data_IF_610033557323
#
_entry.id   IF_610033557323
#
_cell.length_a   1.000
_cell.length_b   1.000
_cell.length_c   1.000
_cell.angle_alpha   90.00
_cell.angle_beta   90.00
_cell.angle_gamma   90.00
#
_symmetry.space_group_name_H-M   'P 1'
#
loop_
_entity.id
_entity.type
_entity.pdbx_description
1 polymer ?
#
# COMPACT_ATOMS: atom_id res chain seq x y z
N UNK A 1 9.67 -4.03 -0.85
CA UNK A 1 9.64 -2.32 -0.93
C UNK A 1 7.95 -2.11 -1.80
N UNK A 2 7.33 -2.80 -2.01
CA UNK A 2 5.76 -2.30 -2.03
C UNK A 2 5.34 -1.57 -0.48
N UNK A 3 5.59 -2.29 0.44
CA UNK A 3 5.26 -1.52 1.49
C UNK A 3 5.74 -0.41 2.24
N UNK A 4 7.53 0.26 1.41
CA UNK A 4 7.66 1.66 1.76
C UNK A 4 7.36 2.42 0.71
N UNK A 5 6.84 2.13 -0.28
CA UNK A 5 5.43 2.56 -1.30
C UNK A 5 4.68 3.41 -0.90
N UNK A 6 3.64 2.30 -0.25
CA UNK A 6 2.50 2.77 0.50
C UNK A 6 2.46 3.48 1.82
N UNK A 7 3.87 3.46 2.55
CA UNK A 7 4.13 4.44 3.74
C UNK A 7 4.26 5.88 3.06
N UNK A 8 5.25 5.44 2.32
CA UNK A 8 5.70 6.71 1.74
C UNK A 8 4.46 8.17 1.19
N UNK A 9 3.90 7.03 0.11
CA UNK A 9 2.46 7.65 0.03
C UNK A 9 1.50 7.83 0.45
N UNK A 10 1.60 7.25 1.73
CA UNK A 10 0.12 7.57 2.80
C UNK A 10 0.72 9.18 3.32
N UNK A 11 2.51 9.12 3.80
CA UNK A 11 2.71 10.25 4.02
C UNK A 11 2.68 11.91 3.35
N UNK A 12 3.00 11.51 2.24
CA UNK A 12 2.76 12.25 1.35
C UNK A 12 1.42 13.08 1.01
N UNK A 13 0.57 11.85 1.04
CA UNK A 13 -0.87 12.71 1.02
C UNK A 13 -1.43 13.13 2.57
N UNK A 14 -0.71 13.09 3.59
CA UNK A 14 -1.14 13.75 4.65
C UNK A 14 -0.57 14.86 4.98
N UNK A 15 0.54 15.10 4.71
CA UNK A 15 1.55 16.39 4.40
C UNK A 15 0.71 17.11 3.18
N UNK A 16 0.33 16.93 2.55
CA UNK A 16 -0.11 17.56 1.09
C UNK A 16 -1.62 18.27 1.49
N UNK A 17 -2.45 17.43 2.12
CA UNK A 17 -4.17 17.39 2.97
C UNK A 17 -4.10 17.78 3.79
N UNK A 18 -3.02 18.27 4.56
CA UNK A 18 -2.76 18.90 6.27
C UNK A 18 -3.75 17.86 7.10
N UNK A 19 -3.74 16.79 6.80
CA UNK A 19 -5.05 15.29 7.27
C UNK A 19 -5.05 15.15 8.85
N UNK A 20 -5.86 15.83 9.48
CA UNK A 20 -6.25 15.50 10.85
C UNK A 20 -7.20 14.81 11.01
N UNK A 21 -7.13 14.22 12.41
CA UNK A 21 -8.19 13.32 12.95
C UNK A 21 -8.22 11.77 12.45
N UNK A 22 -8.82 11.02 13.14
CA UNK A 22 -9.15 9.63 12.27
C UNK A 22 -9.64 9.25 11.05
N UNK A 23 -10.63 9.76 10.33
CA UNK A 23 -11.50 10.01 9.48
C UNK A 23 -10.39 10.35 8.17
N UNK A 24 -9.55 11.29 8.49
CA UNK A 24 -8.96 12.17 7.16
C UNK A 24 -7.75 10.88 6.86
N UNK A 25 -7.09 10.81 8.25
CA UNK A 25 -5.88 10.25 8.41
C UNK A 25 -6.22 8.78 7.54
N UNK A 26 -7.70 8.22 8.14
CA UNK A 26 -8.12 6.52 7.58
C UNK A 26 -8.19 6.86 5.69
N UNK A 27 -8.31 7.90 5.50
CA UNK A 27 -8.40 8.13 4.32
C UNK A 27 -7.06 7.80 3.25
N UNK A 28 -6.14 8.72 4.09
CA UNK A 28 -4.68 9.10 3.62
C UNK A 28 -4.37 7.64 3.27
N UNK A 29 -4.12 6.80 4.47
CA UNK A 29 -3.79 5.27 4.61
C UNK A 29 -4.58 4.54 3.48
N UNK A 30 -5.94 4.76 3.07
CA UNK A 30 -6.49 3.87 2.25
C UNK A 30 -6.12 4.11 0.45
N UNK A 31 -5.68 5.89 0.46
CA UNK A 31 -5.32 6.02 -0.77
C UNK A 31 -3.77 5.27 -1.24
N UNK A 32 -2.80 6.24 -0.29
CA UNK A 32 -1.70 5.62 -0.28
C UNK A 32 -2.04 4.01 -0.43
N UNK A 33 -2.77 2.98 0.06
CA UNK A 33 -2.40 1.60 0.38
C UNK A 33 -3.14 1.23 -1.24
N UNK A 34 -3.36 2.07 -1.72
CA UNK A 34 -3.80 1.83 -3.08
C UNK A 34 -3.34 2.14 -4.54
N UNK A 35 -2.63 3.64 -4.52
CA UNK A 35 -1.26 3.53 -4.87
C UNK A 35 -0.08 2.01 -4.79
N UNK A 36 0.29 1.79 -3.50
CA UNK A 36 1.01 0.47 -4.21
C UNK A 36 0.30 -0.89 -4.39
N UNK A 37 -0.87 -1.00 -4.15
CA UNK A 37 -1.68 -2.28 -4.98
C UNK A 37 -1.75 -1.80 -6.27
N UNK A 38 -2.51 -0.95 -7.25
CA UNK A 38 -2.26 -0.61 -8.13
C UNK A 38 -0.57 -1.15 -8.96
N UNK A 39 0.73 -0.21 -8.20
CA UNK A 39 1.75 -0.80 -8.62
C UNK A 39 2.40 -2.20 -8.51
N UNK A 40 1.49 -2.89 -7.31
CA UNK A 40 1.75 -4.62 -7.75
C UNK A 40 0.91 -5.20 -8.80
N UNK A 41 0.17 -4.51 -9.17
CA UNK A 41 -0.68 -5.50 -9.94
C UNK A 41 0.24 -4.69 -11.57
N UNK A 42 0.22 -3.58 -11.77
CA UNK A 42 0.98 -2.94 -12.25
C UNK A 42 2.60 -4.18 -13.12
N UNK A 43 3.41 -4.43 -11.99
CA UNK A 43 4.19 -5.39 -12.38
C UNK A 43 4.31 -6.86 -12.26
N UNK A 44 3.07 -6.96 -11.87
CA UNK A 44 2.45 -8.60 -12.14
C UNK A 44 2.30 -9.02 -13.54
N UNK A 45 1.37 -7.78 -14.02
CA UNK A 45 1.16 -7.90 -15.67
C UNK A 45 2.07 -7.72 -16.63
N UNK A 46 3.11 -6.74 -16.10
CA UNK A 46 4.40 -6.39 -16.66
C UNK A 46 5.55 -7.85 -16.64
N UNK A 47 5.91 -8.29 -15.54
CA UNK A 47 6.54 -10.00 -15.33
C UNK A 47 5.77 -10.97 -16.00
N UNK A 48 4.39 -10.85 -15.87
CA UNK A 48 3.71 -12.10 -16.21
C UNK A 48 3.68 -13.00 -14.55
N UNK A 49 4.11 -13.05 -13.86
CA UNK A 49 4.19 -13.56 -12.66
C UNK A 49 3.62 -12.63 -11.34
N UNK A 50 3.09 -13.78 -10.51
CA UNK A 50 2.38 -13.12 -8.97
C UNK A 50 3.60 -13.02 -8.07
N UNK A 51 3.52 -11.49 -7.36
CA UNK A 51 4.30 -11.04 -6.78
C UNK A 51 4.01 -11.57 -5.08
N UNK A 52 2.84 -12.38 -5.07
CA UNK A 52 2.38 -12.66 -3.98
C UNK A 52 2.45 -14.02 -4.13
N UNK A 53 2.06 -14.29 -2.40
CA UNK A 53 2.56 -16.21 -2.21
C UNK A 53 1.32 -16.02 -1.46
N UNK A 54 0.98 -17.27 -1.60
CA UNK A 54 -0.32 -18.11 -0.66
C UNK A 54 0.59 -18.30 0.47
N UNK A 55 1.63 -18.56 1.03
CA UNK A 55 2.15 -19.07 2.36
C UNK A 55 1.77 -17.64 3.38
N UNK A 56 1.27 -18.47 4.44
CA UNK A 56 1.29 -17.41 5.18
C UNK A 56 2.86 -17.38 6.07
N UNK A 57 2.77 -15.97 6.39
CA UNK A 57 3.99 -16.00 7.22
C UNK A 57 3.85 -16.24 8.77
N UNK A 58 2.38 -16.08 9.09
CA UNK A 58 2.42 -16.69 10.89
C UNK A 58 2.45 -18.15 11.28
N UNK A 59 3.23 -18.31 11.93
CA UNK A 59 3.58 -19.58 12.41
C UNK A 59 2.22 -20.85 12.68
N UNK A 60 1.89 -22.19 12.27
CA UNK A 60 0.85 -22.56 12.76
C UNK A 60 0.92 -23.04 14.35
N UNK A 61 -0.17 -22.67 14.60
CA UNK A 61 -0.70 -23.23 16.30
C UNK A 61 -0.35 -24.74 16.76
#
# INVERSE_FOLDING_TARGET
ILTMLGEATTTKFHRDRDSYGFTKLEKDAKDGGSVAGRTRKDIERQSKKSIISKKNYLPKK
#
